data_IF_262323021987
#
_entry.id   IF_262323021987
#
_cell.length_a   1.000
_cell.length_b   1.000
_cell.length_c   1.000
_cell.angle_alpha   90.00
_cell.angle_beta   90.00
_cell.angle_gamma   90.00
#
_symmetry.space_group_name_H-M   'P 1'
#
loop_
_entity.id
_entity.type
_entity.pdbx_description
1 polymer ?
#
# COMPACT_ATOMS: atom_id res chain seq x y z
N UNK A 1 -26.01 -6.62 7.26
CA UNK A 1 -25.52 -6.44 8.74
C UNK A 1 -23.97 -5.79 8.42
N UNK A 2 -23.11 -5.51 8.85
CA UNK A 2 -22.26 -4.98 8.70
C UNK A 2 -20.89 -5.63 8.21
N UNK A 3 -20.20 -5.55 7.06
CA UNK A 3 -19.23 -6.24 6.32
C UNK A 3 -18.06 -5.04 6.36
N UNK A 4 -17.41 -6.03 7.43
CA UNK A 4 -15.90 -5.59 7.45
C UNK A 4 -14.99 -5.20 6.43
N UNK A 5 -15.12 -5.82 5.21
CA UNK A 5 -14.18 -6.05 3.93
C UNK A 5 -14.54 -4.61 3.25
N UNK A 6 -15.87 -3.85 3.27
CA UNK A 6 -16.55 -3.02 2.66
C UNK A 6 -16.66 -1.86 3.39
N UNK A 7 -17.28 -2.08 4.87
CA UNK A 7 -17.16 -1.09 5.62
C UNK A 7 -16.84 -0.57 6.87
N UNK A 8 -15.60 -1.70 7.38
CA UNK A 8 -14.11 -0.97 8.20
C UNK A 8 -13.32 -0.19 7.69
N UNK A 9 -13.40 0.83 8.23
CA UNK A 9 -12.45 1.99 8.02
C UNK A 9 -11.20 1.95 8.86
N UNK A 10 -10.32 1.86 8.56
CA UNK A 10 -8.98 1.79 9.51
C UNK A 10 -7.95 2.71 8.96
N UNK A 11 -7.03 2.92 9.74
CA UNK A 11 -5.97 3.76 9.30
C UNK A 11 -4.69 2.26 8.82
N UNK A 12 -4.65 2.60 7.97
CA UNK A 12 -3.78 1.71 6.49
C UNK A 12 -2.42 1.90 6.94
N UNK A 13 -1.55 2.58 7.46
CA UNK A 13 -0.09 2.66 7.93
C UNK A 13 0.67 2.32 6.70
N UNK A 14 1.89 1.92 6.71
CA UNK A 14 2.54 1.30 6.14
C UNK A 14 2.19 1.23 4.58
N UNK A 15 0.95 0.66 4.14
CA UNK A 15 0.51 -0.11 3.41
C UNK A 15 0.51 1.27 2.14
N UNK A 16 0.74 2.12 2.58
CA UNK A 16 0.84 3.46 1.51
C UNK A 16 2.12 3.43 0.96
N UNK A 17 2.99 3.63 1.72
CA UNK A 17 4.45 3.68 1.33
C UNK A 17 4.50 3.40 -0.01
N UNK A 18 4.11 2.77 -0.76
CA UNK A 18 4.50 2.01 -2.06
C UNK A 18 3.80 3.00 -3.48
N UNK A 19 2.82 4.01 -3.14
CA UNK A 19 2.30 4.37 -3.83
C UNK A 19 3.56 5.91 -3.84
N UNK A 20 4.16 6.35 -2.43
CA UNK A 20 5.40 7.14 -2.77
C UNK A 20 6.41 6.44 -3.39
N UNK A 21 6.81 5.25 -3.63
CA UNK A 21 8.11 5.03 -4.14
C UNK A 21 7.86 4.84 -5.34
N UNK A 22 6.08 4.67 -6.25
CA UNK A 22 5.58 4.86 -7.69
C UNK A 22 6.07 6.46 -8.11
N UNK A 23 5.72 7.14 -7.49
CA UNK A 23 6.15 8.28 -8.10
C UNK A 23 6.96 8.86 -8.29
N UNK A 24 8.23 8.12 -7.38
CA UNK A 24 9.61 8.27 -7.25
C UNK A 24 10.56 7.71 -8.25
N UNK A 25 9.52 6.24 -8.84
CA UNK A 25 10.17 5.41 -10.06
C UNK A 25 9.47 5.80 -11.39
N UNK A 26 8.28 6.68 -11.24
CA UNK A 26 7.76 7.45 -12.74
C UNK A 26 8.18 8.77 -12.66
N UNK A 27 8.87 9.70 -11.43
CA UNK A 27 10.10 10.74 -11.95
C UNK A 27 11.15 10.18 -13.24
N UNK A 28 11.34 9.02 -13.25
CA UNK A 28 12.50 9.37 -13.75
C UNK A 28 14.10 9.23 -12.89
N UNK A 29 13.89 10.06 -11.78
CA UNK A 29 15.09 10.71 -11.17
C UNK A 29 15.29 9.53 -10.31
N UNK A 30 14.69 8.80 -10.13
CA UNK A 30 14.85 7.15 -8.90
C UNK A 30 14.92 5.74 -9.38
N UNK A 31 15.63 5.14 -8.91
CA UNK A 31 15.93 3.63 -9.51
C UNK A 31 16.10 3.11 -7.95
N UNK A 32 16.02 1.69 -7.52
CA UNK A 32 16.22 1.19 -6.08
C UNK A 32 17.67 1.21 -5.72
N UNK A 33 18.33 1.54 -6.33
CA UNK A 33 19.66 1.85 -5.73
C UNK A 33 19.78 2.90 -5.67
N UNK A 34 19.43 4.01 -5.79
CA UNK A 34 19.19 5.95 -5.45
C UNK A 34 18.89 5.79 -3.89
N UNK A 35 20.62 6.84 -3.89
CA UNK A 35 20.47 6.84 -2.17
C UNK A 35 19.46 8.11 -1.51
N UNK A 36 18.64 7.49 -0.54
CA UNK A 36 17.74 8.09 0.38
C UNK A 36 18.02 8.48 1.15
N UNK A 37 18.02 9.59 1.79
CA UNK A 37 18.18 10.03 3.30
C UNK A 37 17.24 9.59 4.45
N UNK A 38 17.55 8.86 5.28
CA UNK A 38 16.41 8.11 6.38
C UNK A 38 16.84 9.03 7.89
N UNK A 39 16.97 9.87 7.72
CA UNK A 39 17.64 10.89 9.50
C UNK A 39 16.13 12.00 9.82
N UNK A 40 16.12 12.49 10.52
CA UNK A 40 15.14 13.29 11.00
C UNK A 40 15.09 14.30 10.40
N UNK A 41 13.33 14.70 10.19
CA UNK A 41 12.60 15.78 9.26
C UNK A 41 12.00 16.42 10.19
N UNK A 42 11.56 17.41 9.99
CA UNK A 42 10.56 19.02 10.82
C UNK A 42 9.74 19.10 9.25
N UNK A 43 8.75 19.63 9.69
CA UNK A 43 7.72 19.77 8.59
C UNK A 43 6.45 20.32 9.17
N UNK A 44 6.39 21.71 9.15
CA UNK A 44 5.38 22.91 9.07
C UNK A 44 4.23 22.15 8.88
N UNK A 45 3.18 21.66 9.36
CA UNK A 45 1.72 21.64 8.77
C UNK A 45 0.66 21.90 9.84
N UNK A 46 -0.42 23.09 9.20
CA UNK A 46 -1.16 23.77 9.91
C UNK A 46 -0.64 24.54 11.24
N UNK A 47 0.44 25.07 11.24
CA UNK A 47 0.99 26.17 12.28
C UNK A 47 1.78 25.13 13.64
N UNK A 48 1.96 24.16 13.47
CA UNK A 48 2.83 23.02 14.25
C UNK A 48 3.75 22.09 13.48
N UNK A 49 4.78 22.34 14.26
CA UNK A 49 6.24 21.43 13.50
C UNK A 49 5.87 20.13 13.59
N UNK A 50 5.75 18.71 12.63
CA UNK A 50 5.71 17.47 12.44
C UNK A 50 6.81 16.98 12.53
N UNK A 51 7.28 16.31 13.55
CA UNK A 51 8.50 15.17 13.66
C UNK A 51 8.26 13.74 13.78
N UNK A 52 8.19 13.20 12.23
CA UNK A 52 8.07 11.51 12.12
C UNK A 52 8.99 11.14 12.69
N UNK A 53 9.01 9.70 13.30
CA UNK A 53 10.03 9.35 13.48
C UNK A 53 9.86 7.68 13.09
N UNK A 54 11.05 6.92 12.79
CA UNK A 54 11.00 5.33 12.32
C UNK A 54 10.49 4.84 13.10
N UNK A 55 9.82 3.68 13.64
CA UNK A 55 9.03 2.74 14.52
C UNK A 55 9.89 1.92 15.20
N UNK A 56 11.64 1.46 15.00
CA UNK A 56 13.11 1.46 15.58
C UNK A 56 13.13 2.90 16.97
N UNK A 57 12.94 3.88 16.66
CA UNK A 57 13.45 5.56 16.86
C UNK A 57 14.42 5.60 16.55
N UNK A 58 15.00 5.09 15.62
CA UNK A 58 16.38 5.06 14.71
C UNK A 58 16.30 5.72 13.97
N UNK A 59 17.96 6.28 13.31
CA UNK A 59 18.20 6.86 11.95
C UNK A 59 19.41 5.83 11.20
N UNK A 60 18.32 5.90 10.01
CA UNK A 60 19.73 4.59 9.30
C UNK A 60 20.99 5.53 8.21
N UNK A 61 20.92 6.94 8.21
CA UNK A 61 21.43 7.54 7.39
C UNK A 61 21.04 7.85 5.63
N UNK A 62 22.30 7.56 4.84
CA UNK A 62 22.08 7.53 3.64
C UNK A 62 21.38 5.51 3.35
N UNK A 63 20.39 5.49 2.63
CA UNK A 63 20.66 3.99 2.36
C UNK A 63 19.66 3.69 1.15
N UNK A 64 19.86 2.73 0.26
CA UNK A 64 19.26 2.56 -1.12
C UNK A 64 17.81 2.77 -0.81
N UNK A 65 17.54 3.05 -1.96
CA UNK A 65 16.11 3.21 -2.27
C UNK A 65 14.81 1.89 -1.94
N UNK A 66 15.53 1.02 -2.26
CA UNK A 66 14.74 -0.44 -1.66
C UNK A 66 14.78 -0.99 -0.44
N UNK A 67 16.03 -0.29 0.36
CA UNK A 67 16.00 -0.73 1.70
C UNK A 67 15.17 -0.39 2.54
N UNK A 68 15.02 1.30 2.20
CA UNK A 68 14.53 2.08 2.84
C UNK A 68 12.91 1.44 2.69
N UNK A 69 12.29 0.87 1.56
CA UNK A 69 11.21 0.27 1.38
C UNK A 69 10.75 -0.98 2.00
N UNK A 70 11.96 -1.67 1.63
CA UNK A 70 11.60 -3.66 2.38
C UNK A 70 11.99 -3.08 4.44
N UNK A 71 12.02 -2.33 4.31
CA UNK A 71 12.32 -1.90 6.27
C UNK A 71 11.56 -1.26 6.28
N UNK A 72 10.82 -0.14 5.39
CA UNK A 72 9.58 0.41 6.15
C UNK A 72 9.94 1.09 6.71
N UNK A 73 11.03 2.12 6.31
CA UNK A 73 11.35 3.47 7.15
C UNK A 73 10.36 4.66 6.94
N UNK A 74 10.19 5.13 8.17
CA UNK A 74 9.08 6.27 8.27
C UNK A 74 9.99 7.51 7.71
N UNK A 75 11.17 8.05 7.96
CA UNK A 75 11.43 8.79 7.73
C UNK A 75 11.78 8.98 5.77
N UNK A 76 13.06 8.46 5.10
CA UNK A 76 13.07 8.10 3.73
C UNK A 76 11.56 8.35 3.08
N UNK A 77 10.63 7.73 3.79
CA UNK A 77 9.06 7.63 2.79
C UNK A 77 8.75 9.32 3.02
N UNK A 78 8.75 9.95 4.05
CA UNK A 78 8.22 11.01 4.13
C UNK A 78 8.95 12.01 3.45
N UNK A 79 9.95 12.18 3.42
CA UNK A 79 11.11 13.01 2.38
C UNK A 79 10.94 13.05 1.16
N UNK A 80 10.53 11.09 0.84
CA UNK A 80 10.20 11.39 -1.24
C UNK A 80 8.42 11.83 -0.95
N UNK A 81 7.55 11.21 0.28
CA UNK A 81 6.54 12.44 0.01
C UNK A 81 6.90 13.85 0.02
N UNK A 82 7.16 14.43 0.57
CA UNK A 82 7.29 15.52 0.73
C UNK A 82 7.84 16.06 -1.09
N UNK A 83 8.67 15.39 -1.33
CA UNK A 83 9.16 16.00 -2.48
C UNK A 83 8.15 15.60 -3.89
N UNK A 84 7.49 14.66 -3.94
CA UNK A 84 6.72 14.94 -4.79
C UNK A 84 5.35 15.21 -4.83
N UNK A 85 5.34 15.54 -2.88
CA UNK A 85 4.00 16.50 -2.90
C UNK A 85 2.63 15.82 -2.34
N UNK A 86 1.94 16.33 -1.90
CA UNK A 86 0.72 15.72 -1.39
C UNK A 86 -0.47 15.63 -2.95
N UNK A 87 -0.49 16.72 -3.66
CA UNK A 87 -1.35 16.69 -4.86
C UNK A 87 -0.85 15.29 -5.84
N UNK A 88 -0.03 14.89 -6.03
CA UNK A 88 0.53 13.46 -6.90
C UNK A 88 0.20 12.31 -5.92
N UNK A 89 0.61 12.23 -4.90
CA UNK A 89 -0.06 11.63 -3.55
C UNK A 89 -1.13 10.91 -3.89
N UNK A 90 -2.32 12.33 -3.74
CA UNK A 90 -3.53 12.19 -3.78
C UNK A 90 -4.33 11.72 -4.95
N UNK A 91 -3.59 11.85 -5.93
CA UNK A 91 -3.95 11.39 -7.29
C UNK A 91 -3.94 10.39 -7.86
N UNK A 92 -2.82 9.80 -7.19
CA UNK A 92 -2.37 8.50 -7.59
C UNK A 92 -3.94 7.22 -6.85
N UNK A 93 -3.92 7.34 -5.70
CA UNK A 93 -5.00 6.83 -4.69
C UNK A 93 -5.85 7.17 -5.55
N UNK A 94 -6.80 8.27 -6.01
CA UNK A 94 -7.96 8.36 -6.57
C UNK A 94 -7.56 7.67 -7.99
N UNK A 95 -6.82 7.52 -8.57
CA UNK A 95 -7.08 7.15 -10.01
C UNK A 95 -6.66 5.61 -9.64
N UNK A 96 -6.15 4.74 -8.31
CA UNK A 96 -6.67 3.16 -8.08
C UNK A 96 -8.07 2.97 -7.53
N UNK A 97 -8.50 4.08 -7.40
CA UNK A 97 -10.44 3.72 -7.41
C UNK A 97 -10.15 3.67 -6.02
N UNK A 98 -9.82 4.15 -4.82
CA UNK A 98 -10.09 5.08 -3.35
C UNK A 98 -10.98 6.01 -3.58
N UNK A 99 -12.01 5.79 -2.95
CA UNK A 99 -13.47 6.63 -2.28
C UNK A 99 -13.17 7.49 -1.30
N UNK A 100 -12.50 6.80 -0.30
CA UNK A 100 -12.46 8.01 0.88
C UNK A 100 -12.12 9.46 0.73
N UNK A 101 -11.97 9.83 1.72
CA UNK A 101 -11.59 10.89 1.78
C UNK A 101 -10.28 11.49 2.31
N UNK A 102 -9.57 11.51 1.76
CA UNK A 102 -7.79 11.89 1.41
C UNK A 102 -7.72 12.62 2.04
N UNK A 103 -6.91 12.85 3.37
CA UNK A 103 -6.16 13.66 3.79
C UNK A 103 -5.27 15.00 3.40
N UNK A 104 -5.43 16.23 3.83
CA UNK A 104 -4.28 17.14 3.05
C UNK A 104 -3.04 17.40 3.86
N UNK A 105 -2.61 16.75 4.68
CA UNK A 105 -1.74 16.69 5.51
C UNK A 105 -0.37 15.82 5.24
N UNK A 106 0.72 15.87 5.91
CA UNK A 106 1.94 14.98 5.79
C UNK A 106 2.02 13.65 6.18
N UNK A 107 1.10 13.64 7.30
CA UNK A 107 0.89 12.18 8.24
C UNK A 107 0.32 11.18 7.54
N UNK A 108 -0.32 11.49 6.29
CA UNK A 108 -0.44 10.28 5.07
C UNK A 108 0.29 9.74 4.47
N UNK A 109 2.02 10.15 4.49
CA UNK A 109 2.41 9.78 3.89
C UNK A 109 3.30 8.29 4.56
N UNK A 110 2.44 8.28 6.04
CA UNK A 110 2.54 7.32 6.68
C UNK A 110 1.45 6.30 6.98
N UNK A 111 0.60 7.06 6.37
CA UNK A 111 -0.96 6.10 5.97
C UNK A 111 -1.69 6.54 7.12
N UNK A 112 -1.94 7.37 7.78
CA UNK A 112 -2.66 8.29 8.75
C UNK A 112 -3.69 8.79 7.73
N UNK A 113 -4.84 7.98 7.33
CA UNK A 113 -5.71 7.56 6.41
C UNK A 113 -6.63 6.47 6.99
N UNK A 114 -7.99 6.59 7.02
CA UNK A 114 -9.35 5.22 7.35
C UNK A 114 -9.45 5.16 5.76
N UNK A 115 -9.02 3.85 5.98
CA UNK A 115 -9.54 2.91 4.40
C UNK A 115 -9.92 1.47 4.51
N UNK A 116 -11.25 1.13 3.64
CA UNK A 116 -11.68 0.14 3.64
C UNK A 116 -10.92 -1.33 3.06
N UNK A 117 -10.40 -2.43 3.86
CA UNK A 117 -9.43 -3.71 2.75
C UNK A 117 -9.93 -3.71 1.41
N UNK A 118 -11.11 -3.56 1.27
CA UNK A 118 -11.52 -3.43 -0.62
C UNK A 118 -10.90 -2.36 -1.34
N UNK A 119 -10.45 -0.82 -0.44
CA UNK A 119 -9.75 0.23 -1.20
C UNK A 119 -8.53 -0.22 -0.86
N UNK A 120 -7.89 -0.94 0.01
CA UNK A 120 -6.36 -1.38 -0.20
C UNK A 120 -6.43 -2.48 -1.31
N UNK A 121 -7.69 -3.53 -1.38
CA UNK A 121 -7.51 -4.48 -2.42
C UNK A 121 -7.07 -3.46 -3.96
N UNK A 122 -8.30 -2.55 -4.22
CA UNK A 122 -7.73 -2.02 -5.05
C UNK A 122 -6.66 -1.64 -5.45
N UNK A 123 -6.14 -0.91 -4.35
CA UNK A 123 -4.76 -0.56 -4.76
C UNK A 123 -3.65 -1.25 -5.35
N UNK A 124 -3.47 -2.60 -4.75
CA UNK A 124 -2.79 -4.06 -4.93
C UNK A 124 -2.84 -4.88 -5.73
N UNK A 125 -4.08 -4.40 -6.48
CA UNK A 125 -4.79 -5.04 -7.13
C UNK A 125 -3.93 -4.19 -8.75
N UNK A 126 -4.14 -2.71 -9.04
CA UNK A 126 -3.37 -2.22 -9.84
C UNK A 126 -1.72 -2.73 -9.87
N UNK A 127 -1.47 -2.92 -8.53
CA UNK A 127 0.54 -3.48 -8.48
C UNK A 127 0.02 -4.90 -9.27
N UNK A 128 -0.49 -5.43 -9.08
CA UNK A 128 -0.69 -7.15 -9.22
C UNK A 128 -0.34 -7.27 -10.79
N UNK A 129 -1.63 -6.29 -11.36
CA UNK A 129 -2.08 -6.32 -13.11
C UNK A 129 -1.06 -5.79 -13.43
N UNK A 130 -0.33 -5.44 -13.27
CA UNK A 130 0.76 -4.31 -13.92
C UNK A 130 0.71 -2.94 -14.76
N UNK A 131 0.08 -2.60 -13.41
CA UNK A 131 -0.45 -0.99 -13.24
C UNK A 131 -1.80 -1.02 -14.29
N UNK A 132 -2.99 -2.20 -14.31
CA UNK A 132 -4.50 -1.60 -14.63
C UNK A 132 -5.60 -2.01 -13.34
N UNK A 133 -6.56 -1.05 -13.61
CA UNK A 133 -7.30 -1.00 -12.85
C UNK A 133 -8.49 -2.01 -13.06
N UNK A 134 -8.71 -3.27 -12.67
CA UNK A 134 -10.15 -4.18 -12.93
C UNK A 134 -10.92 -3.70 -11.88
N UNK A 135 -12.28 -3.73 -12.10
CA UNK A 135 -13.54 -3.27 -11.63
C UNK A 135 -13.95 -4.75 -10.30
N UNK A 136 -13.89 -4.40 -9.06
CA UNK A 136 -14.17 -5.54 -8.36
C UNK A 136 -15.98 -6.09 -8.66
N UNK A 137 -16.14 -7.45 -9.14
CA UNK A 137 -17.49 -7.73 -9.64
C UNK A 137 -17.92 -8.81 -8.17
N UNK A 138 -18.72 -9.14 -8.12
CA UNK A 138 -19.43 -9.84 -7.36
C UNK A 138 -20.80 -10.96 -8.43
N UNK A 139 -20.76 -9.92 -9.52
CA UNK A 139 -22.05 -10.69 -10.35
C UNK A 139 -21.37 -10.51 -11.74
N UNK A 140 -21.03 -11.77 -12.86
CA UNK A 140 -20.39 -11.65 -14.09
C UNK A 140 -21.28 -11.23 -15.26
N UNK A 141 -22.48 -13.14 -14.83
CA UNK A 141 -23.94 -12.96 -15.59
C UNK A 141 -24.53 -12.90 -14.98
N UNK A 142 -25.75 -12.85 -15.81
CA UNK A 142 -27.10 -12.84 -15.25
C UNK A 142 -27.93 -14.34 -16.10
N UNK A 143 -28.55 -15.04 -15.61
CA UNK A 143 -28.90 -15.89 -16.60
C UNK A 143 -30.88 -16.07 -16.18
N UNK A 144 -31.59 -16.73 -16.72
CA UNK A 144 -33.10 -16.99 -16.60
C UNK A 144 -33.26 -18.44 -16.44
N UNK A 145 -34.02 -19.23 -15.57
CA UNK A 145 -34.34 -20.15 -15.03
C UNK A 145 -34.04 -21.04 -16.49
N UNK A 146 -33.90 -20.92 -17.28
CA UNK A 146 -33.72 -21.50 -18.60
C UNK A 146 -32.18 -21.52 -19.37
N UNK A 147 -31.04 -20.59 -18.39
CA UNK A 147 -30.11 -21.11 -18.54
C UNK A 147 -29.45 -20.09 -19.51
N UNK A 148 -30.62 -19.01 -20.32
CA UNK A 148 -30.20 -18.07 -21.34
C UNK A 148 -29.90 -17.06 -20.60
N UNK A 149 -29.22 -16.36 -21.35
CA UNK A 149 -28.31 -15.31 -20.70
C UNK A 149 -28.84 -13.81 -20.62
N UNK A 150 -29.42 -13.27 -19.75
CA UNK A 150 -30.26 -12.13 -19.47
C UNK A 150 -29.22 -10.86 -19.87
N UNK A 151 -28.12 -10.85 -18.66
CA UNK A 151 -26.97 -9.51 -18.84
C UNK A 151 -25.71 -10.23 -18.17
N UNK A 152 -24.74 -9.57 -18.86
CA UNK A 152 -22.98 -9.65 -18.99
C UNK A 152 -22.33 -8.68 -18.71
N UNK A 153 -21.94 -8.55 -17.59
CA UNK A 153 -21.21 -7.16 -16.82
C UNK A 153 -19.98 -7.36 -17.64
N UNK A 154 -19.34 -6.78 -19.05
CA UNK A 154 -18.29 -6.25 -19.22
C UNK A 154 -16.68 -5.91 -18.47
N UNK A 155 -15.60 -6.30 -18.47
CA UNK A 155 -14.26 -5.95 -17.80
C UNK A 155 -14.33 -4.55 -18.63
N UNK A 156 -14.13 -3.44 -17.54
CA UNK A 156 -13.68 -2.21 -18.12
C UNK A 156 -12.47 -1.89 -17.40
N UNK A 157 -11.32 -2.13 -18.01
CA UNK A 157 -10.45 -2.36 -17.88
C UNK A 157 -9.77 -0.68 -17.98
N UNK A 158 -8.63 0.06 -17.36
CA UNK A 158 -8.25 0.86 -17.17
C UNK A 158 -6.90 1.17 -16.82
N UNK A 159 -5.78 1.55 -17.56
CA UNK A 159 -4.40 1.83 -17.47
C UNK A 159 -4.36 2.76 -16.16
N UNK A 160 -3.91 2.42 -15.01
CA UNK A 160 -3.45 3.73 -14.36
C UNK A 160 -1.88 3.67 -13.36
N UNK A 161 -1.09 2.74 -13.96
CA UNK A 161 0.24 2.71 -14.27
C UNK A 161 0.91 2.39 -15.44
N UNK A 162 1.62 3.05 -15.71
CA UNK A 162 2.95 2.16 -17.16
C UNK A 162 3.56 1.10 -16.87
N UNK A 163 3.56 0.62 -17.54
CA UNK A 163 4.03 -0.99 -17.30
C UNK A 163 5.64 -1.19 -16.55
N UNK A 164 6.06 -0.38 -17.18
CA UNK A 164 7.52 -0.56 -17.50
C UNK A 164 8.12 -0.05 -15.19
N UNK A 165 7.40 0.87 -15.01
CA UNK A 165 7.07 1.33 -13.35
C UNK A 165 6.15 0.46 -12.52
N UNK A 166 5.35 -0.21 -13.15
CA UNK A 166 4.38 -1.26 -12.15
C UNK A 166 5.32 -2.51 -12.30
N UNK A 167 6.24 -2.70 -13.13
CA UNK A 167 7.52 -4.10 -13.25
C UNK A 167 8.76 -3.22 -12.15
N UNK A 168 8.89 -2.18 -12.19
CA UNK A 168 10.40 -1.88 -11.51
C UNK A 168 9.60 -1.79 -10.24
N UNK A 169 8.10 -1.33 -9.58
CA UNK A 169 7.55 -1.04 -8.05
C UNK A 169 7.55 -2.73 -7.51
N UNK A 170 7.18 -3.81 -8.43
CA UNK A 170 7.13 -4.75 -8.60
C UNK A 170 8.30 -5.72 -7.46
N UNK A 171 9.30 -5.69 -8.15
CA UNK A 171 10.47 -6.26 -7.68
C UNK A 171 10.71 -5.18 -6.35
N UNK A 172 10.83 -4.04 -5.93
CA UNK A 172 10.90 -3.49 -4.56
C UNK A 172 9.72 -4.16 -3.58
N UNK A 173 8.72 -4.58 -4.29
CA UNK A 173 7.82 -5.51 -3.26
C UNK A 173 7.86 -6.93 -3.19
N UNK A 174 8.49 -7.31 -3.97
CA UNK A 174 9.45 -8.55 -3.82
C UNK A 174 10.37 -8.96 -2.68
N UNK A 175 11.07 -7.36 -2.75
CA UNK A 175 11.80 -7.35 -1.68
C UNK A 175 12.02 -7.77 -0.23
N UNK A 176 10.37 -6.56 -0.06
CA UNK A 176 10.02 -6.57 0.72
C UNK A 176 10.06 -8.26 1.58
N UNK A 177 9.88 -8.77 0.65
CA UNK A 177 9.46 -10.14 1.37
C UNK A 177 9.98 -11.43 1.57
N UNK A 178 11.31 -10.92 0.56
CA UNK A 178 12.82 -11.63 0.43
C UNK A 178 13.59 -11.43 1.43
N UNK A 179 14.05 -9.97 1.93
CA UNK A 179 14.71 -9.23 2.62
C UNK A 179 14.30 -8.35 3.91
N UNK A 180 13.22 -8.25 3.54
CA UNK A 180 12.52 -7.34 4.68
C UNK A 180 11.34 -7.33 5.52
N UNK A 181 10.15 -6.74 6.04
CA UNK A 181 9.52 -6.80 6.83
C UNK A 181 8.24 -7.91 6.75
N UNK A 182 8.09 -8.26 5.61
CA UNK A 182 7.60 -9.84 4.63
C UNK A 182 7.64 -11.01 4.60
N UNK A 183 9.30 -11.18 5.17
CA UNK A 183 10.11 -12.50 5.20
C UNK A 183 9.43 -13.46 6.00
N UNK A 184 9.29 -13.26 6.76
CA UNK A 184 7.87 -14.37 7.49
C UNK A 184 7.22 -15.24 6.58
N UNK A 185 6.84 -14.59 5.92
CA UNK A 185 5.52 -15.98 4.88
C UNK A 185 6.06 -16.73 4.45
N UNK A 186 7.54 -16.13 4.00
CA UNK A 186 8.42 -17.81 3.39
C UNK A 186 8.57 -18.82 4.64
N UNK A 187 8.46 -18.44 5.66
CA UNK A 187 8.63 -19.78 6.38
C UNK A 187 7.33 -20.83 6.21
N UNK A 188 5.94 -20.60 5.68
CA UNK A 188 5.32 -21.26 5.48
C UNK A 188 4.58 -21.32 4.15
N UNK A 189 5.17 -20.60 2.86
CA UNK A 189 4.99 -20.48 1.67
C UNK A 189 5.97 -20.67 0.77
N UNK A 190 5.74 -21.46 -0.69
CA UNK A 190 7.51 -21.49 -0.83
C UNK A 190 7.38 -20.48 -1.51
N UNK A 191 9.09 -20.22 -1.77
CA UNK A 191 9.43 -19.00 -2.52
C UNK A 191 9.27 -18.98 -4.36
N UNK A 192 8.83 -20.28 -4.49
CA UNK A 192 8.24 -20.20 -6.03
C UNK A 192 6.73 -18.97 -6.27
N UNK A 193 6.20 -18.92 -5.15
CA UNK A 193 5.52 -18.02 -4.94
C UNK A 193 5.52 -16.64 -5.54
N UNK A 194 6.97 -16.30 -5.34
CA UNK A 194 7.38 -14.96 -5.75
C UNK A 194 6.62 -14.07 -5.21
N UNK A 195 6.33 -14.28 -4.23
CA UNK A 195 5.32 -13.09 -3.50
C UNK A 195 5.98 -11.91 -3.54
N UNK A 196 4.75 -10.64 -4.00
CA UNK A 196 5.22 -9.37 -3.66
C UNK A 196 4.00 -8.42 -2.54
N UNK A 197 4.62 -7.74 -1.59
CA UNK A 197 3.94 -7.44 -1.01
C UNK A 197 4.43 -5.97 0.19
N UNK A 198 3.08 -5.89 1.18
CA UNK A 198 3.77 -5.02 1.89
C UNK A 198 3.20 -5.07 3.56
N UNK A 199 4.08 -5.06 4.55
CA UNK A 199 2.68 -5.23 5.95
C UNK A 199 2.68 -3.51 6.53
N UNK A 200 1.66 -3.76 7.02
CA UNK A 200 1.40 -2.18 7.70
C UNK A 200 0.90 -2.34 9.18
N UNK A 201 1.60 -1.47 10.24
CA UNK A 201 1.34 -1.50 11.65
C UNK A 201 0.77 -0.12 11.83
N UNK A 202 -0.54 0.32 12.89
CA UNK A 202 -0.73 1.67 12.89
C UNK A 202 -0.34 2.14 14.09
N UNK A 203 0.06 3.31 14.81
CA UNK A 203 0.25 3.54 15.89
C UNK A 203 -0.07 2.89 17.26
N UNK A 204 0.27 2.57 18.21
CA UNK A 204 -0.28 2.14 19.32
C UNK A 204 -0.69 0.19 18.99
N UNK A 205 -0.06 0.10 17.62
CA UNK A 205 -0.50 -1.15 17.51
C UNK A 205 -1.96 -1.64 17.44
N UNK A 206 -2.52 -0.66 16.67
CA UNK A 206 -3.72 -1.17 16.93
C UNK A 206 -4.64 -1.62 15.82
N UNK A 207 -3.77 -1.53 14.43
CA UNK A 207 -4.17 -2.03 13.23
C UNK A 207 -2.94 -2.74 12.75
N UNK A 208 -2.97 -4.49 12.45
CA UNK A 208 -2.23 -4.69 11.58
C UNK A 208 -2.76 -5.20 10.44
N UNK A 209 -1.81 -4.97 9.39
CA UNK A 209 -2.54 -5.07 8.06
C UNK A 209 -1.14 -5.73 7.37
N UNK A 210 -1.52 -6.65 6.33
CA UNK A 210 -0.95 -7.03 4.78
C UNK A 210 -1.49 -6.92 4.03
N UNK A 211 -0.88 -6.40 2.86
CA UNK A 211 -0.92 -6.86 1.25
C UNK A 211 -0.46 -7.27 0.55
N UNK A 212 -1.24 -8.09 -0.01
CA UNK A 212 0.45 -8.85 -1.01
C UNK A 212 -0.35 -9.61 -2.40
N UNK A 213 0.32 -10.10 -3.30
CA UNK A 213 -0.15 -10.79 -4.25
C UNK A 213 0.94 -12.28 -4.80
N UNK A 214 0.51 -12.90 -5.48
CA UNK A 214 1.56 -12.96 -6.55
C UNK A 214 0.67 -13.67 -7.95
N UNK A 215 1.34 -14.30 -8.53
CA UNK A 215 0.96 -14.52 -10.30
C UNK A 215 -0.71 -14.68 -10.45
N UNK A 216 -1.32 -14.88 -9.35
CA UNK A 216 -2.82 -15.20 -9.38
C UNK A 216 -3.96 -14.63 -8.46
N UNK A 217 -3.33 -14.04 -7.42
CA UNK A 217 -4.04 -13.89 -6.16
C UNK A 217 -3.65 -13.01 -5.93
N UNK A 218 -4.39 -11.54 -5.04
CA UNK A 218 -3.81 -10.39 -5.01
C UNK A 218 -4.82 -10.89 -3.17
N UNK A 219 -4.53 -10.15 -2.26
CA UNK A 219 -5.11 -10.64 -0.56
C UNK A 219 -4.69 -9.42 0.15
N UNK A 220 -5.51 -9.29 0.87
CA UNK A 220 -5.24 -7.91 2.21
C UNK A 220 -6.07 -8.39 2.98
N UNK A 221 -4.90 -8.62 4.59
CA UNK A 221 -5.50 -8.65 5.69
C UNK A 221 -5.47 -7.62 6.49
N UNK A 222 -6.64 -7.79 7.25
CA UNK A 222 -6.45 -6.73 8.48
C UNK A 222 -7.22 -7.16 9.64
N UNK A 223 -5.90 -7.33 10.69
CA UNK A 223 -6.42 -7.77 12.32
C UNK A 223 -6.27 -6.35 13.04
N UNK A 224 -7.25 -6.29 13.79
CA UNK A 224 -7.83 -5.18 14.82
C UNK A 224 -9.19 -5.38 15.48
N UNK A 225 -9.25 -4.51 16.52
CA UNK A 225 -10.54 -5.01 17.46
C UNK A 225 -11.75 -3.54 16.69
N UNK A 226 -12.57 -4.39 16.97
CA UNK A 226 -14.09 -3.68 16.45
C UNK A 226 -13.90 -2.24 17.46
N UNK A 227 -13.78 -1.97 18.60
CA UNK A 227 -13.30 -0.71 19.59
C UNK A 227 -12.03 0.24 19.11
N UNK A 228 -11.32 -0.28 18.47
CA UNK A 228 -10.30 0.35 18.60
C UNK A 228 -8.98 0.54 19.18
N UNK A 229 -9.10 -0.77 20.24
CA UNK A 229 -8.35 -0.90 21.53
C UNK A 229 -6.85 -1.67 20.20
N UNK A 230 -5.89 -1.09 21.19
CA UNK A 230 -4.52 -2.26 20.87
C UNK A 230 -4.32 -3.48 20.70
N UNK A 231 -3.87 -4.15 19.92
CA UNK A 231 -3.69 -5.86 19.86
C UNK A 231 -2.69 -6.17 20.28
N UNK A 232 -1.09 -5.56 20.68
CA UNK A 232 -0.19 -5.79 20.87
C UNK A 232 0.44 -6.30 19.35
N UNK A 233 -0.79 -6.74 17.88
CA UNK A 233 0.13 -7.12 16.96
C UNK A 233 1.21 -6.28 16.13
N UNK A 234 1.89 -6.80 15.07
CA UNK A 234 2.54 -5.83 13.66
C UNK A 234 1.86 -6.54 12.83
N UNK A 235 2.09 -5.51 11.56
CA UNK A 235 2.00 -6.51 10.24
C UNK A 235 2.90 -7.06 9.70
N UNK A 236 3.74 -7.30 10.68
CA UNK A 236 4.98 -8.73 10.44
C UNK A 236 5.01 -9.73 11.56
N UNK A 237 3.81 -9.63 11.93
CA UNK A 237 3.70 -10.77 12.92
C UNK A 237 3.47 -11.97 12.42
#
# INVERSE_FOLDING_TARGET
GFNRALDAKRQVGSLLKPVIYLSAIQSGRYNWASPIEDSSISIQANGKAWTPKNYSGGEHGVVPMVQALSNSYNLSAVRLGQEFGLSTFSNHLKRFGVTSNIPTYPSIFLGAVDMSPMEMLSIYGNFATGGFKYPTKSIRTVVDQNGRLLTRYGLNVQQTIDPASAYVLNYGLQQVMTSGTGRSAYNTLPNSLQLAGKSGTTNDTRDSWFAGYSGNYVSVVWLGLDDNKQTGLTGSS
#
